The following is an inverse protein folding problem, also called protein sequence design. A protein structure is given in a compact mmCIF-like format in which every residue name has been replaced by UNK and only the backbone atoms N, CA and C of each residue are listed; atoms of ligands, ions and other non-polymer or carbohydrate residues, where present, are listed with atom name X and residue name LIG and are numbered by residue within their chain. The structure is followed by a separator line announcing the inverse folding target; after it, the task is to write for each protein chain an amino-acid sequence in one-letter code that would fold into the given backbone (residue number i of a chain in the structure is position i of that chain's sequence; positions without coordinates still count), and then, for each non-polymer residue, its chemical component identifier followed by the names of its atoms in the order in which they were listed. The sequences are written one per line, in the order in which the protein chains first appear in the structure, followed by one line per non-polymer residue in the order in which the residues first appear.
data_IF_854945544156
#
_entry.id   IF_854945544156
#
_cell.length_a   1.000
_cell.length_b   1.000
_cell.length_c   1.000
_cell.angle_alpha   90.00
_cell.angle_beta   90.00
_cell.angle_gamma   90.00
#
_symmetry.space_group_name_H-M   'P 1'
#
loop_
_entity.id
_entity.type
_entity.pdbx_description
1 polymer ?
#
# COMPACT_ATOMS: atom_id res chain seq x y z
N UNK A 1 22.53 -13.37 -2.68
CA UNK A 1 21.12 -13.19 -1.46
C UNK A 1 20.09 -12.70 -2.76
N UNK A 2 19.45 -13.41 -3.35
CA UNK A 2 17.99 -13.35 -4.18
C UNK A 2 16.92 -12.75 -3.51
N UNK A 3 15.84 -12.32 -4.16
CA UNK A 3 14.26 -11.60 -3.34
C UNK A 3 13.74 -12.62 -3.21
N UNK A 4 14.09 -13.91 -3.84
CA UNK A 4 13.22 -15.39 -2.84
C UNK A 4 13.76 -15.66 -1.75
N UNK A 5 15.00 -15.36 -1.52
CA UNK A 5 15.49 -16.17 -0.90
C UNK A 5 15.67 -15.38 0.66
N UNK A 6 15.48 -13.88 0.38
CA UNK A 6 14.71 -13.00 1.58
C UNK A 6 13.69 -13.18 1.84
N UNK A 7 12.23 -13.66 1.12
CA UNK A 7 11.19 -14.25 1.02
C UNK A 7 10.92 -15.37 1.90
N UNK A 8 11.93 -16.01 1.56
CA UNK A 8 11.63 -18.10 2.17
C UNK A 8 12.13 -17.38 3.89
N UNK A 9 12.96 -16.74 4.28
CA UNK A 9 13.95 -16.77 5.41
C UNK A 9 12.47 -16.13 6.48
N UNK A 10 11.48 -15.43 6.34
CA UNK A 10 10.66 -14.36 7.22
C UNK A 10 9.65 -15.36 7.99
N UNK A 11 10.26 -15.24 9.06
CA UNK A 11 9.50 -15.94 10.33
C UNK A 11 8.09 -15.58 9.49
N UNK A 12 7.09 -16.55 9.60
CA UNK A 12 6.05 -16.70 9.71
C UNK A 12 5.01 -15.80 10.97
N UNK A 13 5.48 -15.05 11.66
CA UNK A 13 5.41 -14.03 12.37
C UNK A 13 3.49 -13.93 12.08
N UNK A 14 2.69 -14.62 12.24
CA UNK A 14 1.41 -14.20 11.85
C UNK A 14 1.38 -12.33 11.25
N UNK A 15 1.30 -11.88 10.01
CA UNK A 15 0.84 -10.64 9.79
C UNK A 15 -0.37 -11.10 10.03
N UNK A 16 -0.86 -10.59 10.85
CA UNK A 16 -2.14 -10.71 11.59
C UNK A 16 -2.70 -9.73 10.25
N UNK A 17 -3.67 -11.15 10.17
CA UNK A 17 -4.58 -10.67 8.50
C UNK A 17 -5.78 -9.52 9.22
N UNK A 18 -5.50 -8.48 9.13
CA UNK A 18 -6.63 -7.92 9.45
C UNK A 18 -7.63 -7.36 8.52
N UNK A 19 -8.73 -7.40 8.85
CA UNK A 19 -9.63 -6.88 7.25
C UNK A 19 -9.37 -5.57 7.34
N UNK A 20 -9.43 -5.47 6.06
CA UNK A 20 -8.59 -3.59 5.82
C UNK A 20 -10.02 -2.87 6.02
N UNK A 21 -9.70 -2.04 6.81
CA UNK A 21 -10.29 -0.62 7.21
C UNK A 21 -10.79 0.11 5.71
N UNK A 22 -11.96 1.05 6.06
CA UNK A 22 -12.12 1.62 4.80
C UNK A 22 -11.48 2.67 4.02
N UNK A 23 -10.78 3.39 5.29
CA UNK A 23 -9.47 3.84 4.74
C UNK A 23 -8.36 3.15 3.78
N UNK A 24 -8.34 1.90 4.17
CA UNK A 24 -7.42 0.99 3.41
C UNK A 24 -7.72 0.98 1.91
N UNK A 25 -9.51 0.14 1.90
CA UNK A 25 -9.83 0.26 0.85
C UNK A 25 -9.58 1.50 0.04
N UNK A 26 -10.11 2.67 0.41
CA UNK A 26 -10.06 4.07 -0.57
C UNK A 26 -8.49 4.41 -1.01
N UNK A 27 -7.34 4.35 0.19
CA UNK A 27 -5.98 4.29 -0.46
C UNK A 27 -6.07 2.93 -1.37
N UNK A 28 -6.39 1.96 -1.57
CA UNK A 28 -6.04 1.21 -2.89
C UNK A 28 -6.53 1.51 -4.04
N UNK A 29 -8.14 1.79 -4.11
CA UNK A 29 -9.02 2.70 -4.89
C UNK A 29 -8.06 4.13 -5.82
N UNK A 30 -7.80 4.82 -4.78
CA UNK A 30 -6.69 5.78 -5.56
C UNK A 30 -5.41 5.73 -5.76
N UNK A 31 -4.52 4.81 -5.14
CA UNK A 31 -3.37 4.36 -5.42
C UNK A 31 -3.81 3.66 -7.27
N UNK A 32 -5.31 3.37 -7.46
CA UNK A 32 -5.06 2.42 -8.86
C UNK A 32 -5.60 3.58 -9.74
N UNK A 33 -6.38 5.00 -9.52
CA UNK A 33 -6.42 5.70 -10.25
C UNK A 33 -5.28 6.60 -11.06
N UNK A 34 -4.22 7.24 -10.15
CA UNK A 34 -2.71 7.59 -9.75
C UNK A 34 -2.13 6.87 -11.02
N UNK A 35 -2.34 5.19 -10.96
CA UNK A 35 -1.50 4.31 -11.97
C UNK A 35 -2.05 4.91 -13.24
N UNK A 36 -3.75 4.96 -13.45
CA UNK A 36 -3.96 4.90 -14.48
C UNK A 36 -3.55 6.28 -15.28
N UNK A 37 -3.52 7.24 -14.62
CA UNK A 37 -3.31 8.57 -14.86
C UNK A 37 -1.84 9.38 -14.89
N UNK A 38 -1.17 7.62 -15.09
CA UNK A 38 0.54 7.90 -14.99
C UNK A 38 1.59 8.21 -13.94
N UNK A 39 0.57 8.46 -13.06
CA UNK A 39 1.98 8.92 -11.83
C UNK A 39 2.65 7.66 -11.15
N UNK A 40 3.46 7.86 -11.27
CA UNK A 40 5.04 7.04 -10.60
C UNK A 40 5.47 7.48 -9.47
N UNK A 41 4.99 8.04 -8.63
CA UNK A 41 5.16 8.74 -7.02
C UNK A 41 5.87 7.14 -6.21
N UNK A 42 6.41 7.60 -5.42
CA UNK A 42 6.69 6.74 -4.41
C UNK A 42 5.98 5.97 -3.02
N UNK A 43 4.92 5.28 -2.75
CA UNK A 43 3.84 4.93 -1.93
C UNK A 43 3.94 5.79 -0.41
N UNK A 44 5.08 6.09 0.05
CA UNK A 44 5.34 7.29 1.43
C UNK A 44 4.57 8.71 0.24
N UNK A 45 4.75 9.05 -0.39
CA UNK A 45 4.32 10.18 -0.85
C UNK A 45 2.60 10.11 -1.09
N UNK A 46 2.31 9.02 -2.20
CA UNK A 46 1.01 8.70 -2.31
C UNK A 46 0.21 8.21 -1.36
N UNK A 47 0.71 7.88 -0.33
CA UNK A 47 -0.08 8.11 1.41
C UNK A 47 -0.74 8.91 1.94
N UNK A 48 0.33 9.67 2.04
CA UNK A 48 0.11 11.16 2.50
C UNK A 48 -0.99 11.68 1.56
N UNK A 49 -1.11 11.99 0.34
CA UNK A 49 -1.75 12.50 -0.54
C UNK A 49 -3.40 11.80 0.01
N UNK A 50 -3.18 10.79 -0.34
CA UNK A 50 -4.43 9.87 0.27
C UNK A 50 -5.25 9.81 1.68
N UNK A 51 -4.35 10.38 2.10
CA UNK A 51 -4.92 10.43 3.93
C UNK A 51 -5.14 12.47 3.61
N UNK A 52 -5.19 13.00 2.96
CA UNK A 52 -5.11 14.83 2.69
C UNK A 52 -6.40 14.41 1.92
N UNK A 53 -7.07 13.89 1.06
CA UNK A 53 -7.86 13.77 0.43
C UNK A 53 -8.88 13.03 0.77
N UNK A 54 -8.68 12.17 2.44
CA UNK A 54 -9.64 11.12 2.55
C UNK A 54 -10.41 12.00 4.06
N UNK A 55 -9.65 13.13 4.28
CA UNK A 55 -9.78 14.21 5.53
C UNK A 55 -10.89 15.38 5.02
N UNK A 56 -10.34 15.09 3.49
CA UNK A 56 -11.41 16.74 2.89
C UNK A 56 -12.86 16.14 2.54
#
# INVERSE_FOLDING_TARGET
MTAEEFLRSRPLSRAYFRSPNSFFIYRQQFVKQLKLENYNDQMVKVSKWAGIFWSN
#
